data_IF_368513248268
#
_entry.id   IF_368513248268
#
_cell.length_a   1.000
_cell.length_b   1.000
_cell.length_c   1.000
_cell.angle_alpha   90.00
_cell.angle_beta   90.00
_cell.angle_gamma   90.00
#
_symmetry.space_group_name_H-M   'P 1'
#
loop_
_entity.id
_entity.type
_entity.pdbx_description
1 polymer ?
#
# COMPACT_ATOMS: atom_id res chain seq x y z
N UNK A 1 4.26 -20.43 1.09
CA UNK A 1 2.83 -21.00 1.48
C UNK A 1 1.90 -19.72 1.85
N UNK A 2 0.44 -20.27 1.57
CA UNK A 2 -0.42 -19.10 1.79
C UNK A 2 -0.41 -18.98 3.56
N UNK A 3 -0.39 -17.58 4.09
CA UNK A 3 -0.61 -17.46 5.49
C UNK A 3 -1.73 -16.52 6.28
N UNK A 4 -2.84 -17.11 6.52
CA UNK A 4 -3.78 -15.79 7.10
C UNK A 4 -3.92 -15.81 8.35
N UNK A 5 -4.26 -14.54 9.21
CA UNK A 5 -4.23 -14.31 10.30
C UNK A 5 -5.51 -13.70 10.36
N UNK A 6 -6.59 -14.01 11.31
CA UNK A 6 -7.61 -13.04 11.37
C UNK A 6 -8.11 -12.93 12.71
N UNK A 7 -8.32 -11.82 13.05
CA UNK A 7 -8.77 -11.18 14.80
C UNK A 7 -10.04 -10.18 14.26
N UNK A 8 -10.75 -10.40 15.38
CA UNK A 8 -11.99 -9.34 16.04
C UNK A 8 -11.68 -8.11 16.16
N UNK A 9 -11.73 -6.95 15.68
CA UNK A 9 -11.04 -5.32 16.00
C UNK A 9 -12.21 -4.67 15.56
N UNK A 10 -12.84 -4.01 16.75
CA UNK A 10 -13.74 -2.83 16.89
C UNK A 10 -14.75 -3.69 16.44
N UNK A 11 -15.45 -4.47 16.45
CA UNK A 11 -16.91 -5.35 15.87
C UNK A 11 -16.98 -5.56 14.59
N UNK A 12 -15.27 -5.57 13.81
CA UNK A 12 -15.38 -6.20 12.31
C UNK A 12 -13.89 -7.24 12.55
N UNK A 13 -14.22 -8.56 11.42
CA UNK A 13 -13.30 -8.75 11.27
C UNK A 13 -11.74 -8.25 10.11
N UNK A 14 -10.87 -8.12 11.23
CA UNK A 14 -9.67 -7.80 10.29
C UNK A 14 -8.85 -8.99 10.42
N UNK A 15 -8.09 -9.28 8.57
CA UNK A 15 -7.54 -10.32 7.97
C UNK A 15 -6.52 -9.89 7.58
N UNK A 16 -5.52 -10.21 7.65
CA UNK A 16 -4.21 -10.29 7.11
C UNK A 16 -3.47 -11.32 6.10
N UNK A 17 -3.16 -11.59 4.93
CA UNK A 17 -3.44 -13.03 4.32
C UNK A 17 -1.65 -12.02 3.47
N UNK A 18 -0.68 -13.13 3.38
CA UNK A 18 0.65 -12.90 3.38
C UNK A 18 0.83 -14.37 2.15
N UNK A 19 1.75 -14.10 1.15
CA UNK A 19 2.07 -14.98 0.14
C UNK A 19 1.48 -15.74 -1.05
N UNK A 20 0.07 -14.75 -1.11
CA UNK A 20 -1.14 -15.20 -2.30
C UNK A 20 -0.72 -14.23 -3.32
N UNK A 21 -1.10 -12.73 -3.33
CA UNK A 21 -0.33 -12.12 -3.99
C UNK A 21 1.07 -11.24 -4.14
N UNK A 22 1.18 -10.85 -5.20
CA UNK A 22 2.35 -10.33 -5.44
C UNK A 22 3.70 -10.67 -5.02
N UNK A 23 4.00 -12.17 -5.47
CA UNK A 23 5.56 -13.13 -4.83
C UNK A 23 6.40 -12.17 -5.32
N UNK A 24 6.63 -11.66 -6.00
CA UNK A 24 7.83 -11.04 -6.34
C UNK A 24 8.60 -9.57 -5.65
N UNK A 25 7.55 -9.27 -5.15
CA UNK A 25 7.72 -8.12 -3.79
C UNK A 25 8.54 -9.03 -2.32
N UNK A 26 9.65 -7.66 -2.25
CA UNK A 26 10.32 -7.75 -0.79
C UNK A 26 9.17 -8.91 0.02
N UNK A 27 7.89 -8.17 0.16
CA UNK A 27 6.86 -7.92 1.07
C UNK A 27 5.27 -8.01 0.67
N UNK A 28 4.41 -8.43 0.47
CA UNK A 28 3.05 -8.33 0.26
C UNK A 28 2.18 -8.61 1.01
N UNK A 29 1.05 -8.25 1.56
CA UNK A 29 0.22 -8.19 2.24
C UNK A 29 -1.16 -7.73 1.60
N UNK A 30 -2.25 -8.53 1.57
CA UNK A 30 -3.72 -8.51 1.38
C UNK A 30 -4.57 -8.45 2.70
N UNK A 31 -4.77 -6.76 3.43
CA UNK A 31 -5.29 -6.75 4.33
C UNK A 31 -6.86 -6.46 4.37
N UNK A 32 -7.78 -7.22 4.64
CA UNK A 32 -9.24 -7.18 4.62
C UNK A 32 -9.82 -6.56 6.10
N UNK A 33 -10.66 -5.73 6.07
CA UNK A 33 -11.38 -5.10 7.46
C UNK A 33 -12.76 -5.28 6.69
N UNK A 34 -13.84 -5.91 7.26
CA UNK A 34 -15.17 -6.44 6.69
C UNK A 34 -15.01 -6.57 5.20
N UNK A 35 -15.34 -5.98 4.28
CA UNK A 35 -15.42 -5.62 2.90
C UNK A 35 -14.74 -4.80 2.23
N UNK A 36 -13.92 -3.86 2.79
CA UNK A 36 -12.67 -3.25 2.28
C UNK A 36 -11.03 -4.07 2.14
N UNK A 37 -11.08 -4.03 1.11
CA UNK A 37 -9.65 -4.99 0.86
C UNK A 37 -8.53 -3.80 0.39
N UNK A 38 -7.41 -4.03 0.75
CA UNK A 38 -6.31 -3.14 0.66
C UNK A 38 -4.85 -4.36 0.12
N UNK A 39 -4.34 -4.11 -1.07
CA UNK A 39 -3.05 -4.73 -1.21
C UNK A 39 -2.23 -4.13 -0.56
N UNK A 40 -1.22 -4.27 0.09
CA UNK A 40 -0.16 -3.52 0.37
C UNK A 40 1.57 -3.94 -0.39
N UNK A 41 2.40 -3.82 -0.57
CA UNK A 41 3.55 -4.10 -1.18
C UNK A 41 4.61 -3.37 -0.79
N UNK A 42 5.56 -3.71 -0.55
CA UNK A 42 6.77 -3.24 -0.35
C UNK A 42 8.47 -3.57 -0.80
N UNK A 43 8.62 -3.19 -1.74
CA UNK A 43 9.97 -3.20 -2.45
C UNK A 43 11.52 -2.48 -1.90
N UNK A 44 12.18 -2.71 -2.27
CA UNK A 44 13.82 -1.98 -2.05
C UNK A 44 14.71 -2.45 -3.11
N UNK A 45 15.48 -1.75 -3.39
CA UNK A 45 16.74 -1.79 -4.20
C UNK A 45 17.97 -2.86 -3.42
N UNK A 46 18.31 -3.72 -3.78
CA UNK A 46 19.27 -4.56 -3.04
C UNK A 46 20.71 -3.64 -2.94
N UNK A 47 21.28 -2.77 -3.77
CA UNK A 47 22.43 -1.45 -3.52
C UNK A 47 21.18 -0.12 -2.88
N UNK A 48 22.45 -0.10 -2.14
CA UNK A 48 21.99 1.65 -2.04
C UNK A 48 22.08 2.64 -2.84
N UNK A 49 21.88 3.61 -2.54
CA UNK A 49 21.47 4.74 -3.36
C UNK A 49 22.69 5.43 -3.44
N UNK A 50 22.67 6.38 -4.28
CA UNK A 50 23.80 7.40 -4.30
C UNK A 50 23.27 9.58 -3.89
N UNK A 51 21.96 8.79 -3.68
CA UNK A 51 21.20 10.23 -2.74
C UNK A 51 21.89 10.48 -1.71
N UNK A 52 21.69 11.67 -1.52
CA UNK A 52 22.01 12.90 -0.03
C UNK A 52 21.36 12.14 0.93
N UNK A 53 20.24 11.52 0.74
CA UNK A 53 19.17 11.46 1.73
C UNK A 53 18.26 9.74 1.47
N UNK A 54 17.45 9.51 2.32
CA UNK A 54 16.50 8.21 2.03
C UNK A 54 15.82 8.33 1.70
N UNK A 55 15.30 7.32 0.07
CA UNK A 55 14.57 7.61 -1.03
C UNK A 55 13.30 7.00 0.18
N UNK A 56 12.52 7.02 0.17
CA UNK A 56 11.22 6.35 0.93
C UNK A 56 9.98 7.27 -0.41
N UNK A 57 9.37 6.36 -0.77
CA UNK A 57 8.21 6.49 -1.95
C UNK A 57 7.16 5.39 -1.00
N UNK A 58 6.16 6.45 -0.96
CA UNK A 58 4.74 5.97 -0.56
C UNK A 58 3.57 6.05 -1.70
N UNK A 59 3.17 5.12 -2.25
CA UNK A 59 2.15 5.42 -3.01
C UNK A 59 0.76 4.72 -2.46
N UNK A 60 -0.66 6.04 -2.74
CA UNK A 60 -1.86 5.31 -2.24
C UNK A 60 -2.84 5.13 -3.23
N UNK A 61 -3.62 3.98 -3.93
CA UNK A 61 -3.87 3.95 -5.03
C UNK A 61 -5.51 3.58 -4.91
N UNK A 62 -6.55 4.21 -4.85
CA UNK A 62 -7.74 4.24 -5.16
C UNK A 62 -7.97 3.65 -6.14
N UNK A 63 -9.10 2.47 -6.78
CA UNK A 63 -9.39 2.42 -7.69
C UNK A 63 -10.62 2.02 -7.92
N UNK A 64 -11.12 2.98 -8.93
CA UNK A 64 -12.69 3.34 -9.07
C UNK A 64 -13.49 1.87 -9.15
N UNK A 65 -12.89 1.14 -9.59
CA UNK A 65 -13.82 -0.61 -9.29
C UNK A 65 -13.80 -1.07 -8.06
N UNK A 66 -13.12 -0.57 -6.90
CA UNK A 66 -13.01 -1.09 -5.71
C UNK A 66 -14.95 -0.46 -4.91
N UNK A 67 -14.82 0.44 -5.73
CA UNK A 67 -16.74 0.76 -5.52
C UNK A 67 -17.41 0.75 -6.72
N UNK A 68 -17.39 -0.20 -7.33
CA UNK A 68 -18.02 -0.93 -8.38
C UNK A 68 -18.21 0.01 -9.33
N UNK A 69 -17.28 1.30 -9.09
CA UNK A 69 -17.59 2.68 -10.24
C UNK A 69 -16.59 2.90 -11.57
N UNK A 70 -17.32 3.12 -12.77
CA UNK A 70 -15.92 3.40 -13.85
C UNK A 70 -15.73 4.88 -13.38
N UNK A 71 -14.27 5.43 -14.12
CA UNK A 71 -13.67 6.92 -13.66
C UNK A 71 -14.47 7.32 -14.98
N UNK A 72 -14.66 8.50 -14.19
CA UNK A 72 -15.42 9.68 -14.84
C UNK A 72 -15.13 10.35 -16.44
N UNK A 73 -13.67 10.63 -16.01
CA UNK A 73 -12.85 11.40 -17.13
C UNK A 73 -13.04 10.56 -18.21
N UNK A 74 -12.65 11.71 -19.33
CA UNK A 74 -12.43 11.12 -20.80
C UNK A 74 -12.32 10.19 -21.26
N UNK A 75 -10.80 9.91 -20.55
CA UNK A 75 -10.30 8.72 -21.07
C UNK A 75 -10.68 7.21 -19.72
N UNK A 76 -11.88 7.66 -19.49
CA UNK A 76 -12.59 6.11 -18.49
C UNK A 76 -10.82 5.39 -17.57
N UNK A 77 -9.86 6.24 -17.35
CA UNK A 77 -9.03 5.96 -16.15
C UNK A 77 -8.64 6.33 -15.29
N UNK A 78 -8.04 5.51 -14.42
CA UNK A 78 -7.37 6.46 -13.41
C UNK A 78 -6.27 7.48 -13.30
N UNK A 79 -6.39 8.81 -13.66
CA UNK A 79 -5.09 9.23 -13.65
C UNK A 79 -4.06 9.89 -13.05
N UNK A 80 -4.01 11.02 -12.17
CA UNK A 80 -3.21 11.52 -11.58
C UNK A 80 -3.37 11.27 -10.06
N UNK A 81 -3.07 11.07 -9.05
CA UNK A 81 -3.50 11.28 -7.34
C UNK A 81 -3.98 12.41 -7.13
N UNK A 82 -5.57 12.07 -6.66
CA UNK A 82 -6.41 12.93 -5.79
C UNK A 82 -5.96 13.48 -5.02
N UNK A 83 -6.36 14.83 -3.87
CA UNK A 83 -6.11 14.93 -2.27
C UNK A 83 -5.92 13.93 -1.72
N UNK A 84 -7.63 13.18 -1.07
CA UNK A 84 -7.48 11.81 -0.71
C UNK A 84 -6.05 10.99 -0.85
N UNK A 85 -5.96 10.73 -2.03
CA UNK A 85 -4.16 9.68 -2.09
C UNK A 85 -3.27 10.49 -1.73
N UNK A 86 -3.05 11.23 -1.63
CA UNK A 86 -1.76 12.13 -1.21
C UNK A 86 -1.54 12.44 -0.10
N UNK A 87 -3.01 12.84 0.54
CA UNK A 87 -3.29 12.93 1.87
C UNK A 87 -2.95 11.33 2.91
N UNK A 88 -3.67 10.47 2.06
CA UNK A 88 -3.04 9.29 2.81
C UNK A 88 -1.80 8.42 2.72
N UNK A 89 -1.39 8.64 1.65
CA UNK A 89 0.08 8.23 1.39
C UNK A 89 0.78 8.92 2.29
N UNK A 90 0.90 10.54 2.81
CA UNK A 90 1.66 11.07 3.86
C UNK A 90 1.00 10.19 5.05
N UNK A 91 0.14 10.21 5.77
CA UNK A 91 -0.40 9.51 6.76
C UNK A 91 0.48 8.00 6.87
N UNK A 92 0.38 7.41 5.88
CA UNK A 92 1.59 6.28 5.61
C UNK A 92 2.85 6.83 6.01
N UNK A 93 3.26 7.62 5.50
CA UNK A 93 4.98 8.17 4.86
C UNK A 93 5.16 8.12 6.58
N UNK A 94 4.82 9.35 7.09
CA UNK A 94 5.09 9.64 8.38
C UNK A 94 5.54 9.07 9.82
N UNK A 95 4.79 7.99 10.25
CA UNK A 95 4.73 7.20 11.03
C UNK A 95 5.71 5.82 10.95
N UNK A 96 5.90 5.51 9.51
CA UNK A 96 7.22 4.45 8.95
C UNK A 96 8.52 5.28 8.96
N UNK A 97 9.20 6.39 8.01
CA UNK A 97 9.91 7.16 8.00
C UNK A 97 10.45 7.11 9.20
N UNK A 98 10.17 7.28 10.01
CA UNK A 98 11.49 7.62 11.30
C UNK A 98 11.85 6.17 12.22
N UNK A 99 10.86 4.99 11.45
CA UNK A 99 11.56 3.23 11.86
C UNK A 99 12.75 2.92 11.05
N UNK A 100 12.95 3.13 10.31
CA UNK A 100 14.30 2.80 9.39
C UNK A 100 15.46 3.00 10.51
N UNK A 101 16.37 2.38 10.28
CA UNK A 101 17.50 2.51 10.60
C UNK A 101 17.96 3.64 10.24
N UNK A 102 19.23 4.43 11.15
CA UNK A 102 19.66 5.40 10.87
C UNK A 102 20.98 5.00 9.81
N UNK A 103 20.60 5.91 8.86
CA UNK A 103 22.21 5.53 7.52
C UNK A 103 21.37 4.37 6.13
N UNK A 104 20.00 3.96 6.60
CA UNK A 104 19.85 3.22 5.30
C UNK A 104 19.24 3.99 4.10
N UNK A 105 19.53 3.26 3.32
CA UNK A 105 20.23 4.38 2.16
C UNK A 105 19.65 3.09 0.54
N UNK A 106 18.79 2.31 1.02
CA UNK A 106 18.12 1.75 -0.12
C UNK A 106 16.75 2.17 -0.64
N UNK A 107 16.94 2.83 -1.89
CA UNK A 107 15.48 3.05 -2.54
C UNK A 107 14.46 2.53 -2.30
N UNK A 108 13.41 2.41 -1.61
CA UNK A 108 12.09 1.61 -0.76
C UNK A 108 10.70 2.26 -1.19
N UNK A 109 9.92 1.62 -1.99
CA UNK A 109 9.15 1.90 -2.43
C UNK A 109 7.64 0.93 -1.21
N UNK A 110 6.89 1.81 -1.07
CA UNK A 110 5.48 0.87 -0.60
C UNK A 110 4.14 1.42 -1.38
N UNK A 111 3.48 0.68 -1.53
CA UNK A 111 2.03 0.49 -2.60
C UNK A 111 1.14 0.09 -2.02
N UNK A 112 0.32 0.96 -1.79
CA UNK A 112 -1.31 0.00 -1.26
C UNK A 112 -2.08 0.81 -2.31
N UNK A 113 -2.56 -0.54 -2.46
CA UNK A 113 -3.88 -0.39 -3.68
C UNK A 113 -4.87 -0.86 -3.62
N UNK A 114 -5.70 -0.12 -3.39
CA UNK A 114 -7.45 -0.64 -2.33
C UNK A 114 -8.18 -1.30 -3.77
N UNK A 115 -8.40 -2.49 -3.28
CA UNK A 115 -9.14 -3.72 -4.08
C UNK A 115 -10.58 -3.39 -3.81
N UNK A 116 -11.18 -3.15 -2.91
CA UNK A 116 -12.52 -3.33 -2.45
C UNK A 116 -12.56 -1.95 -1.53
N UNK A 117 -13.74 -1.29 -1.39
CA UNK A 117 -14.42 0.24 -0.49
C UNK A 117 -15.67 -0.14 -0.40
N UNK A 118 -16.05 -0.54 0.99
CA UNK A 118 -17.30 -0.07 1.26
C UNK A 118 -17.80 1.12 1.59
#
# INVERSE_FOLDING_TARGET
MIQRLERQFAGRTLSLEVGRMAKLAHGSCLVQYGDTVVLCTATAQDKPTHLPFFPLTVEYREKAYAAGKIPGGFFKREGQPGEKEILSARQIDRPIRPLFPDGYMHETQIACLILSAD
#
